data_IF_221532231062
#
_entry.id   IF_221532231062
#
_cell.length_a   1.000
_cell.length_b   1.000
_cell.length_c   1.000
_cell.angle_alpha   90.00
_cell.angle_beta   90.00
_cell.angle_gamma   90.00
#
_symmetry.space_group_name_H-M   'P 1'
#
loop_
_entity.id
_entity.type
_entity.pdbx_description
1 polymer ?
#
# COMPACT_ATOMS: atom_id res chain seq x y z
N UNK A 1 9.57 -3.24 -9.54
CA UNK A 1 10.83 -2.65 -10.32
C UNK A 1 10.46 -1.37 -11.08
N UNK A 2 8.77 -1.55 -11.86
CA UNK A 2 8.73 -0.33 -12.20
C UNK A 2 8.93 1.18 -11.91
N UNK A 3 8.14 1.11 -10.18
CA UNK A 3 8.37 2.09 -9.47
C UNK A 3 9.63 3.24 -9.31
N UNK A 4 10.54 1.78 -8.66
CA UNK A 4 11.70 2.21 -8.46
C UNK A 4 12.33 2.91 -9.47
N UNK A 5 12.64 2.39 -11.36
CA UNK A 5 13.11 2.61 -12.24
C UNK A 5 12.67 4.04 -12.56
N UNK A 6 11.36 4.20 -12.85
CA UNK A 6 10.54 6.05 -12.51
C UNK A 6 11.15 6.54 -11.79
N UNK A 7 11.39 6.25 -10.41
CA UNK A 7 12.10 7.25 -9.35
C UNK A 7 13.43 7.77 -9.86
N UNK A 8 14.48 6.72 -10.28
CA UNK A 8 15.53 6.50 -10.76
C UNK A 8 15.90 8.04 -12.09
N UNK A 9 14.78 7.21 -12.81
CA UNK A 9 14.90 8.32 -14.10
C UNK A 9 14.34 9.53 -13.80
N UNK A 10 13.36 10.02 -12.78
CA UNK A 10 13.10 11.63 -12.12
C UNK A 10 14.98 11.99 -11.89
N UNK A 11 15.47 11.33 -11.03
CA UNK A 11 17.12 12.22 -10.79
C UNK A 11 17.52 12.77 -11.82
N UNK A 12 17.38 11.95 -12.69
CA UNK A 12 18.45 11.89 -13.68
C UNK A 12 17.70 13.33 -15.14
N UNK A 13 16.46 12.99 -15.38
CA UNK A 13 15.96 14.07 -16.11
C UNK A 13 15.54 15.62 -15.70
N UNK A 14 14.91 15.11 -13.96
CA UNK A 14 14.54 16.33 -14.07
C UNK A 14 14.91 17.32 -12.78
N UNK A 15 15.22 18.20 -12.65
CA UNK A 15 15.94 18.99 -11.53
C UNK A 15 15.20 18.80 -10.51
N UNK A 16 15.75 18.94 -9.03
CA UNK A 16 15.27 18.21 -7.66
C UNK A 16 14.04 19.30 -7.23
N UNK A 17 13.74 20.43 -7.73
CA UNK A 17 12.61 21.42 -7.44
C UNK A 17 11.63 20.57 -7.96
N UNK A 18 11.62 19.54 -8.72
CA UNK A 18 10.39 19.22 -9.95
C UNK A 18 10.18 17.71 -9.02
N UNK A 19 10.46 16.78 -8.71
CA UNK A 19 10.80 15.63 -8.05
C UNK A 19 9.54 15.13 -7.61
N UNK A 20 9.01 16.45 -6.19
CA UNK A 20 7.59 16.40 -5.65
C UNK A 20 6.23 16.24 -6.39
N UNK A 21 6.70 17.22 -7.77
CA UNK A 21 5.58 17.70 -8.56
C UNK A 21 5.24 16.40 -9.35
N UNK A 22 6.29 15.82 -9.91
CA UNK A 22 6.57 14.89 -11.05
C UNK A 22 5.93 13.19 -10.45
N UNK A 23 6.68 13.05 -8.87
CA UNK A 23 5.97 11.92 -8.10
C UNK A 23 4.49 12.23 -7.78
N UNK A 24 4.10 13.40 -7.69
CA UNK A 24 2.47 13.20 -7.40
C UNK A 24 1.79 12.96 -9.04
N UNK A 25 2.54 13.42 -10.05
CA UNK A 25 1.51 12.59 -11.27
C UNK A 25 2.13 11.39 -11.49
N UNK A 26 2.62 10.78 -10.75
CA UNK A 26 2.92 9.20 -11.22
C UNK A 26 2.19 8.56 -9.68
N UNK A 27 1.53 9.28 -8.66
CA UNK A 27 1.39 8.56 -7.86
C UNK A 27 -0.90 8.54 -8.33
N UNK A 28 -0.74 9.63 -8.96
CA UNK A 28 -2.39 9.82 -9.35
C UNK A 28 -2.46 9.03 -10.70
N UNK A 29 -1.69 8.87 -11.46
CA UNK A 29 -1.30 8.19 -12.83
C UNK A 29 -1.77 6.62 -11.54
N UNK A 30 -1.22 5.86 -10.73
CA UNK A 30 -1.11 4.56 -10.41
C UNK A 30 -2.78 5.06 -9.80
N UNK A 31 -3.28 6.05 -9.13
CA UNK A 31 -4.82 5.68 -8.67
C UNK A 31 -5.83 5.94 -10.09
N UNK A 32 -5.30 6.43 -11.15
CA UNK A 32 -6.08 6.60 -11.88
C UNK A 32 -6.24 4.97 -12.87
N UNK A 33 -5.38 4.32 -12.95
CA UNK A 33 -5.35 3.02 -13.13
C UNK A 33 -6.02 1.97 -11.67
N UNK A 34 -5.84 2.31 -10.10
CA UNK A 34 -7.05 1.74 -10.08
C UNK A 34 -8.62 2.01 -10.07
N UNK A 35 -8.75 3.17 -10.22
CA UNK A 35 -10.06 4.08 -10.84
C UNK A 35 -10.50 3.01 -11.98
N UNK A 36 -10.05 2.77 -12.99
CA UNK A 36 -10.36 1.99 -14.24
C UNK A 36 -10.11 0.64 -14.08
N UNK A 37 -9.32 -0.13 -12.99
CA UNK A 37 -10.00 -1.57 -12.65
C UNK A 37 -11.33 -1.92 -11.62
N UNK A 38 -11.96 -0.83 -11.87
CA UNK A 38 -13.56 -0.39 -11.31
C UNK A 38 -14.32 -0.89 -11.84
N UNK A 39 -15.45 0.38 -11.75
CA UNK A 39 -16.50 1.03 -12.86
C UNK A 39 -16.55 0.18 -14.32
N UNK A 40 -15.29 1.02 -14.81
CA UNK A 40 -15.05 0.96 -16.20
C UNK A 40 -14.70 -0.47 -16.92
N UNK A 41 -14.02 -1.56 -15.46
CA UNK A 41 -13.91 -3.01 -16.32
C UNK A 41 -14.92 -3.30 -16.45
N UNK A 42 -16.03 -3.16 -15.08
CA UNK A 42 -17.11 -3.71 -14.98
C UNK A 42 -18.21 -3.50 -16.18
N UNK A 43 -18.29 -2.40 -17.13
CA UNK A 43 -18.65 -1.95 -18.24
C UNK A 43 -17.84 -2.91 -19.31
N UNK A 44 -16.60 -2.78 -19.29
CA UNK A 44 -15.65 -3.54 -20.28
C UNK A 44 -16.40 -4.73 -20.51
N UNK A 45 -16.42 -5.55 -19.39
CA UNK A 45 -16.77 -7.14 -19.36
C UNK A 45 -18.27 -7.14 -19.63
N UNK A 46 -19.53 -6.49 -19.72
CA UNK A 46 -19.85 -6.13 -20.64
C UNK A 46 -20.24 -6.25 -22.15
N UNK A 47 -18.97 -6.12 -22.76
CA UNK A 47 -18.90 -6.29 -24.03
C UNK A 47 -17.71 -6.62 -24.38
N UNK A 48 -17.23 -7.53 -23.47
CA UNK A 48 -15.84 -8.49 -24.02
C UNK A 48 -15.84 -9.47 -22.53
N UNK A 49 -14.73 -10.62 -22.88
CA UNK A 49 -14.90 -11.71 -21.59
C UNK A 49 -13.28 -10.85 -21.09
N UNK A 50 -12.88 -11.96 -19.89
CA UNK A 50 -11.87 -11.72 -19.37
C UNK A 50 -10.39 -11.26 -19.73
N UNK A 51 -10.74 -12.76 -21.23
CA UNK A 51 -9.45 -12.71 -22.31
C UNK A 51 -9.43 -12.08 -23.10
N UNK A 52 -10.31 -11.04 -23.65
CA UNK A 52 -10.57 -9.53 -24.33
C UNK A 52 -9.73 -8.46 -23.24
N UNK A 53 -10.53 -8.37 -22.03
CA UNK A 53 -9.84 -7.44 -21.31
C UNK A 53 -7.83 -7.73 -21.16
N UNK A 54 -7.54 -8.90 -20.59
CA UNK A 54 -6.61 -9.10 -20.68
C UNK A 54 -5.39 -8.84 -21.79
N UNK A 55 -6.47 -9.57 -23.26
CA UNK A 55 -5.68 -8.78 -24.30
C UNK A 55 -5.08 -7.30 -24.53
N UNK A 56 -6.50 -6.45 -24.26
CA UNK A 56 -5.95 -5.25 -24.39
C UNK A 56 -5.13 -4.60 -23.70
N UNK A 57 -5.03 -5.09 -21.77
CA UNK A 57 -3.83 -4.71 -20.74
C UNK A 57 -2.54 -5.23 -21.67
N UNK A 58 -2.66 -6.02 -22.12
CA UNK A 58 -1.33 -6.73 -22.81
C UNK A 58 -1.11 -5.83 -23.97
N UNK A 59 -1.57 -5.27 -25.03
CA UNK A 59 -1.41 -4.39 -26.27
C UNK A 59 -0.95 -3.22 -25.75
N UNK A 60 -1.86 -2.47 -24.62
CA UNK A 60 -1.43 -1.24 -23.99
C UNK A 60 0.03 -1.32 -23.40
N UNK A 61 0.39 -2.39 -22.63
CA UNK A 61 1.83 -2.77 -21.97
C UNK A 61 2.63 -2.62 -22.94
N UNK A 62 2.61 -3.66 -24.01
CA UNK A 62 3.03 -3.82 -25.43
C UNK A 62 3.76 -1.99 -25.91
N UNK A 63 2.34 -1.26 -26.40
CA UNK A 63 2.40 -0.29 -26.76
C UNK A 63 3.28 1.05 -25.89
N UNK A 64 3.07 1.08 -24.53
CA UNK A 64 4.13 1.73 -23.57
C UNK A 64 5.71 1.21 -23.77
N UNK A 65 5.73 0.24 -23.75
CA UNK A 65 7.12 -0.72 -23.89
C UNK A 65 7.90 -0.01 -25.13
N UNK A 66 7.36 -0.22 -25.84
CA UNK A 66 7.93 0.74 -27.42
C UNK A 66 7.55 1.98 -27.04
N UNK A 67 6.93 2.61 -26.65
CA UNK A 67 7.14 4.13 -26.01
C UNK A 67 8.27 4.43 -25.56
N UNK A 68 8.69 4.00 -24.77
CA UNK A 68 10.00 3.68 -23.50
C UNK A 68 10.93 3.60 -24.46
N UNK A 69 11.22 2.50 -25.10
CA UNK A 69 12.11 2.55 -25.96
C UNK A 69 12.55 2.59 -26.87
N UNK A 70 11.73 3.52 -28.09
CA UNK A 70 11.81 4.48 -29.30
C UNK A 70 12.08 6.59 -28.42
N UNK A 71 10.97 6.38 -27.49
CA UNK A 71 11.41 7.84 -27.13
C UNK A 71 11.72 8.38 -25.96
N UNK A 72 12.47 7.21 -25.27
CA UNK A 72 13.36 7.74 -24.16
C UNK A 72 15.03 7.48 -24.16
N UNK A 73 15.65 8.66 -24.92
CA UNK A 73 17.17 8.51 -24.32
C UNK A 73 18.04 8.01 -23.53
N UNK A 74 19.01 7.08 -24.05
CA UNK A 74 19.74 6.82 -22.89
C UNK A 74 20.81 8.11 -22.65
N UNK A 75 20.91 8.46 -21.32
CA UNK A 75 21.73 8.93 -20.51
C UNK A 75 22.55 8.71 -19.51
N UNK A 76 23.89 8.49 -19.86
CA UNK A 76 24.87 7.86 -19.43
C UNK A 76 24.82 8.73 -18.39
N UNK A 77 24.70 8.05 -16.87
CA UNK A 77 25.01 8.40 -15.62
C UNK A 77 25.93 8.73 -15.55
N UNK A 78 26.72 9.86 -14.86
CA UNK A 78 28.00 10.15 -14.45
C UNK A 78 28.59 9.78 -13.30
N UNK A 79 27.61 8.65 -12.43
CA UNK A 79 28.09 8.44 -11.14
C UNK A 79 28.41 6.73 -12.12
N UNK A 80 29.80 6.50 -10.95
CA UNK A 80 30.06 5.22 -11.30
C UNK A 80 29.14 3.66 -11.14
N UNK A 81 28.70 2.80 -11.54
CA UNK A 81 28.00 2.01 -11.15
C UNK A 81 28.38 1.43 -9.99
N UNK A 82 27.48 1.45 -9.04
CA UNK A 82 27.88 0.63 -7.46
C UNK A 82 28.63 -0.34 -8.13
N UNK A 83 29.74 -1.08 -7.13
CA UNK A 83 29.74 -2.36 -7.31
C UNK A 83 28.64 -3.18 -6.64
N UNK A 84 28.28 -4.62 -7.48
CA UNK A 84 27.52 -5.35 -6.76
C UNK A 84 27.47 -5.61 -5.34
N UNK A 85 28.64 -5.90 -4.99
CA UNK A 85 28.98 -5.72 -3.22
C UNK A 85 28.98 -4.65 -2.61
N UNK A 86 29.40 -3.54 -3.06
CA UNK A 86 28.46 -1.91 -2.43
C UNK A 86 26.70 -1.81 -2.14
N UNK A 87 26.13 -2.93 -3.03
CA UNK A 87 24.76 -2.68 -3.06
C UNK A 87 24.55 -3.73 -2.15
N UNK A 88 24.71 -4.94 -2.07
CA UNK A 88 24.67 -5.54 -1.02
C UNK A 88 25.14 -5.45 0.67
N UNK A 89 26.29 -4.45 0.54
CA UNK A 89 26.47 -4.26 2.17
C UNK A 89 25.97 -3.00 2.43
N UNK A 90 25.11 -1.99 1.49
CA UNK A 90 24.15 -0.72 1.70
C UNK A 90 22.77 -1.36 2.60
N UNK A 91 21.94 -3.00 1.51
CA UNK A 91 21.16 -3.66 2.05
C UNK A 91 21.68 -4.01 3.60
N UNK A 92 22.51 -4.43 3.38
CA UNK A 92 22.75 -5.28 4.93
C UNK A 92 22.94 -4.23 5.90
N UNK A 93 23.62 -3.16 5.69
CA UNK A 93 23.47 -1.71 6.69
C UNK A 93 22.36 -1.45 7.13
N UNK A 94 20.90 -1.39 6.16
CA UNK A 94 19.47 -1.10 6.46
C UNK A 94 19.08 -2.05 7.32
N UNK A 95 19.40 -3.37 7.29
CA UNK A 95 18.66 -4.28 8.07
C UNK A 95 19.53 -4.64 9.41
N UNK A 96 20.37 -4.42 9.44
CA UNK A 96 21.10 -3.72 10.90
C UNK A 96 21.11 -3.03 11.52
N UNK A 97 20.06 -1.98 11.11
CA UNK A 97 19.39 -0.59 12.03
C UNK A 97 18.59 -1.27 12.65
N UNK A 98 18.46 -0.58 13.53
CA UNK A 98 17.75 -0.70 15.30
C UNK A 98 16.39 0.27 14.34
N UNK A 99 16.68 1.48 13.80
CA UNK A 99 15.78 2.71 13.32
C UNK A 99 14.81 1.83 12.33
N UNK A 100 15.12 0.84 11.51
CA UNK A 100 14.76 0.47 10.34
C UNK A 100 13.52 -0.62 11.42
N UNK A 101 14.37 -1.44 11.94
CA UNK A 101 13.16 -2.26 12.70
C UNK A 101 12.17 -1.78 13.65
N UNK A 102 12.53 -0.85 13.84
CA UNK A 102 11.31 0.03 14.96
C UNK A 102 10.00 0.52 13.95
N UNK A 103 10.46 0.92 12.96
CA UNK A 103 9.08 1.30 12.32
C UNK A 103 8.49 0.14 11.48
N UNK A 104 9.61 -1.01 10.83
CA UNK A 104 9.46 -1.23 9.55
C UNK A 104 8.03 -2.51 9.68
N UNK A 105 7.89 -3.02 10.82
CA UNK A 105 7.35 -4.21 11.10
C UNK A 105 5.89 -3.55 10.89
N UNK A 106 5.79 -2.81 11.88
CA UNK A 106 4.22 -2.10 12.17
C UNK A 106 4.10 -1.19 10.09
N UNK A 107 4.78 -0.96 9.55
CA UNK A 107 4.48 -0.46 8.00
C UNK A 107 3.95 -1.21 7.40
N UNK A 108 4.90 -2.33 7.33
CA UNK A 108 4.89 -4.26 6.87
C UNK A 108 3.59 -4.21 6.62
N UNK A 109 3.09 -4.67 7.90
CA UNK A 109 2.02 -5.29 7.97
C UNK A 109 1.01 -4.55 7.71
N UNK A 110 0.50 -3.43 7.93
CA UNK A 110 -0.25 -2.55 7.82
C UNK A 110 -0.74 -2.01 6.17
N UNK A 111 0.71 -1.96 5.28
CA UNK A 111 0.41 -1.84 3.99
C UNK A 111 0.27 -3.46 3.49
N UNK A 112 0.70 -4.21 4.19
CA UNK A 112 0.53 -6.04 3.20
C UNK A 112 -1.18 -6.29 3.77
N UNK A 113 -1.44 -5.85 4.78
CA UNK A 113 -2.73 -5.94 5.15
C UNK A 113 -3.65 -5.04 4.15
N UNK A 114 -3.56 -4.11 4.15
CA UNK A 114 -4.59 -2.82 3.06
C UNK A 114 -3.97 -3.75 1.69
N UNK A 115 -3.24 -3.56 0.95
CA UNK A 115 -3.14 -4.44 -0.19
C UNK A 115 -4.18 -5.97 -0.25
N UNK A 116 -3.50 -6.52 0.61
CA UNK A 116 -4.55 -8.08 0.69
C UNK A 116 -6.10 -7.84 0.49
N UNK A 117 -6.55 -6.92 1.69
CA UNK A 117 -8.21 -6.67 2.24
C UNK A 117 -8.12 -5.99 0.32
N UNK A 118 -7.49 -4.73 0.04
CA UNK A 118 -8.63 -4.32 -0.81
C UNK A 118 -8.45 -4.84 -2.45
N UNK A 119 -7.06 -5.26 -2.39
CA UNK A 119 -6.61 -6.58 -3.59
C UNK A 119 -7.61 -8.21 -3.99
N UNK A 120 -8.16 -8.40 -2.93
CA UNK A 120 -8.49 -9.68 -2.84
C UNK A 120 -9.79 -10.14 -2.41
N UNK A 121 -9.99 -9.47 -1.16
CA UNK A 121 -11.33 -9.34 0.09
C UNK A 121 -12.05 -9.07 -0.10
N UNK A 122 -12.06 -7.44 -0.81
CA UNK A 122 -12.93 -6.52 -0.41
C UNK A 122 -14.64 -7.00 -1.23
N UNK A 123 -14.19 -7.18 -2.37
CA UNK A 123 -15.34 -8.25 -3.27
C UNK A 123 -15.94 -9.01 -2.86
N UNK A 124 -15.19 -10.45 -2.00
CA UNK A 124 -16.34 -11.03 -1.68
C UNK A 124 -16.71 -10.65 -0.18
N UNK A 125 -16.03 -9.77 0.40
CA UNK A 125 -16.64 -9.52 1.46
C UNK A 125 -17.66 -8.66 1.24
N UNK A 126 -17.82 -8.05 0.85
CA UNK A 126 -18.95 -6.91 0.13
C UNK A 126 -20.13 -8.08 -0.63
N UNK A 127 -19.86 -9.05 -1.28
CA UNK A 127 -20.85 -9.91 -1.87
C UNK A 127 -21.57 -10.93 -0.95
N UNK A 128 -20.62 -11.29 0.49
CA UNK A 128 -21.28 -12.59 1.16
C UNK A 128 -21.67 -11.47 2.33
N UNK A 129 -21.25 -10.96 3.14
CA UNK A 129 -21.51 -9.96 4.25
C UNK A 129 -22.52 -8.82 3.83
N UNK A 130 -22.74 -8.18 3.14
CA UNK A 130 -23.19 -7.22 2.48
C UNK A 130 -23.89 -7.17 1.45
N UNK A 131 -24.01 -8.48 1.06
CA UNK A 131 -25.28 -9.50 0.23
C UNK A 131 -24.98 -7.95 -1.05
N UNK A 132 -24.19 -7.69 -1.61
CA UNK A 132 -24.24 -6.78 -2.60
C UNK A 132 -24.17 -7.34 -4.24
N UNK A 133 -24.90 -6.62 -4.94
CA UNK A 133 -24.59 -7.22 -6.38
C UNK A 133 -23.37 -6.89 -6.88
N UNK A 134 -22.89 -7.49 -7.98
CA UNK A 134 -21.92 -7.03 -8.73
C UNK A 134 -21.70 -5.36 -9.14
N UNK A 135 -22.13 -4.93 -9.72
CA UNK A 135 -22.12 -3.70 -10.30
C UNK A 135 -22.40 -2.82 -8.76
N UNK A 136 -22.71 -3.33 -7.67
CA UNK A 136 -22.81 -1.85 -6.80
C UNK A 136 -21.41 -2.52 -6.06
N UNK A 137 -21.03 -3.70 -5.92
CA UNK A 137 -19.51 -4.21 -5.37
C UNK A 137 -18.36 -3.08 -6.62
N UNK A 138 -18.85 -2.79 -7.50
CA UNK A 138 -17.89 -2.33 -8.76
C UNK A 138 -17.88 -0.48 -7.90
N UNK A 139 -19.29 -0.34 -8.24
CA UNK A 139 -19.15 1.23 -7.34
C UNK A 139 -18.73 1.19 -6.16
N UNK A 140 -19.04 0.34 -4.98
CA UNK A 140 -18.50 0.62 -3.77
C UNK A 140 -16.90 0.52 -3.84
N UNK A 141 -16.44 -0.60 -4.56
CA UNK A 141 -14.92 -0.22 -5.12
C UNK A 141 -14.44 0.92 -5.60
N UNK A 142 -14.89 1.38 -6.41
CA UNK A 142 -14.87 2.79 -6.92
C UNK A 142 -14.45 4.02 -6.55
N UNK A 143 -15.34 4.38 -4.90
CA UNK A 143 -15.41 5.07 -4.30
C UNK A 143 -14.33 4.51 -3.63
N UNK A 144 -14.07 3.51 -2.77
CA UNK A 144 -12.80 2.95 -2.16
C UNK A 144 -11.70 3.59 -2.97
N UNK A 145 -11.62 3.37 -4.09
CA UNK A 145 -10.17 3.80 -5.07
C UNK A 145 -9.80 5.31 -5.49
N UNK A 146 -11.31 6.17 -4.90
CA UNK A 146 -11.21 7.67 -5.50
C UNK A 146 -10.72 7.95 -3.90
N UNK A 147 -11.38 7.18 -2.93
CA UNK A 147 -10.77 7.70 -1.40
C UNK A 147 -9.16 7.76 -1.37
N UNK A 148 -8.64 6.59 -1.86
CA UNK A 148 -7.38 5.89 -1.62
C UNK A 148 -6.41 7.57 -2.70
N UNK A 149 -7.02 7.67 -3.50
CA UNK A 149 -6.04 8.49 -4.52
C UNK A 149 -6.20 10.04 -3.44
N UNK A 150 -7.45 10.09 -3.21
CA UNK A 150 -7.62 11.26 -2.24
C UNK A 150 -7.05 11.23 -1.24
N UNK A 151 -6.85 10.32 -0.50
CA UNK A 151 -5.93 10.10 0.90
C UNK A 151 -4.34 10.26 1.43
N UNK A 152 -3.53 9.91 -0.15
CA UNK A 152 -2.32 10.03 -0.69
C UNK A 152 -2.30 11.38 -0.78
N UNK A 153 -3.00 12.42 -1.18
CA UNK A 153 -2.74 14.08 -1.37
C UNK A 153 -3.36 14.57 0.25
N UNK A 154 -4.52 14.03 0.49
CA UNK A 154 -4.47 14.51 1.80
C UNK A 154 -4.08 14.51 3.25
N UNK A 155 -3.35 13.24 3.46
CA UNK A 155 -2.64 12.91 4.35
C UNK A 155 -1.35 13.31 4.23
N UNK A 156 -0.76 13.82 3.22
CA UNK A 156 0.92 14.42 2.53
C UNK A 156 -0.01 15.91 3.16
N UNK A 157 -0.44 16.22 2.77
CA UNK A 157 -0.71 17.88 3.26
C UNK A 157 -0.84 17.40 4.53
N UNK A 158 -1.59 17.02 5.53
CA UNK A 158 -1.81 17.02 6.82
C UNK A 158 -0.40 16.43 7.60
N UNK A 159 0.08 15.57 6.71
CA UNK A 159 2.02 15.11 7.89
C UNK A 159 2.62 16.92 7.35
N UNK A 160 2.88 17.03 5.93
CA UNK A 160 3.44 18.73 6.22
C UNK A 160 2.96 19.66 7.26
N UNK A 161 1.70 19.98 7.30
CA UNK A 161 1.13 21.29 8.04
C UNK A 161 1.45 20.32 9.90
N UNK A 162 1.53 19.32 10.10
CA UNK A 162 1.66 18.62 11.06
C UNK A 162 3.03 19.06 11.32
N UNK A 163 3.58 19.06 10.76
CA UNK A 163 5.33 18.65 10.88
C UNK A 163 5.81 20.48 11.21
N UNK A 164 5.24 21.46 10.07
CA UNK A 164 5.72 22.75 10.70
C UNK A 164 4.96 22.96 12.02
N UNK A 165 4.04 22.08 12.59
CA UNK A 165 3.46 22.41 14.30
C UNK A 165 4.22 21.95 15.17
N UNK A 166 5.60 21.09 14.85
CA UNK A 166 6.41 20.08 15.42
C UNK A 166 5.89 18.83 15.87
N UNK A 167 5.24 18.38 15.11
CA UNK A 167 4.52 16.67 15.41
C UNK A 167 5.33 16.16 13.97
N UNK A 168 6.40 15.37 14.24
CA UNK A 168 7.20 14.39 13.69
C UNK A 168 6.12 13.37 12.74
N UNK A 169 6.88 13.36 11.55
CA UNK A 169 6.05 12.72 10.70
C UNK A 169 5.87 10.89 11.19
N UNK A 170 6.30 10.35 11.73
CA UNK A 170 6.37 9.34 12.57
C UNK A 170 4.96 9.29 13.52
N UNK A 171 4.81 9.95 14.48
CA UNK A 171 3.88 10.70 14.87
C UNK A 171 2.22 10.10 14.21
N UNK A 172 2.71 11.08 12.78
CA UNK A 172 1.46 11.26 12.06
C UNK A 172 0.67 9.81 11.62
N UNK A 173 2.34 8.94 10.82
CA UNK A 173 1.64 7.68 10.40
C UNK A 173 1.39 6.83 11.30
N UNK A 174 2.33 6.47 12.57
CA UNK A 174 1.11 5.53 13.67
C UNK A 174 -0.20 6.23 14.10
N UNK A 175 -0.47 7.12 14.21
CA UNK A 175 -1.30 7.65 14.76
C UNK A 175 -2.65 7.27 12.96
N UNK A 176 -2.42 7.56 11.81
CA UNK A 176 -3.10 7.16 10.32
C UNK A 176 -3.33 5.71 10.76
N UNK A 177 -2.18 4.80 10.85
CA UNK A 177 -1.89 3.42 10.66
C UNK A 177 -3.07 2.12 11.72
N UNK A 178 -2.55 3.52 13.18
CA UNK A 178 -4.08 3.36 13.90
C UNK A 178 -5.48 3.61 13.99
N UNK A 179 -5.85 4.72 13.10
CA UNK A 179 -7.18 4.35 12.87
C UNK A 179 -7.76 3.76 11.53
N UNK A 180 -6.75 3.69 10.64
CA UNK A 180 -7.09 2.60 9.84
C UNK A 180 -7.27 1.10 10.56
N UNK A 181 -6.41 0.77 10.90
CA UNK A 181 -6.81 -0.56 12.08
C UNK A 181 -8.38 -0.41 12.65
N UNK A 182 -8.74 0.49 13.51
CA UNK A 182 -9.76 0.80 14.11
C UNK A 182 -10.82 0.97 12.99
N UNK A 183 -10.85 0.95 11.73
CA UNK A 183 -11.59 0.69 10.32
C UNK A 183 -11.87 -0.61 9.98
N UNK A 184 -10.37 -1.45 9.97
CA UNK A 184 -10.64 -2.78 10.00
C UNK A 184 -11.39 -3.29 10.67
N UNK A 185 -11.51 -2.81 12.90
CA UNK A 185 -11.91 -3.45 13.81
C UNK A 185 -13.93 -3.52 13.56
N UNK A 186 -13.91 -2.19 12.89
CA UNK A 186 -15.67 -1.96 12.26
C UNK A 186 -16.36 -2.93 11.39
N UNK A 187 -15.07 -3.69 10.05
CA UNK A 187 -15.61 -4.10 8.94
C UNK A 187 -15.19 -5.97 9.68
N UNK A 188 -14.20 -6.17 10.37
CA UNK A 188 -14.11 -7.58 11.02
C UNK A 188 -15.19 -7.96 11.77
N UNK A 189 -15.98 -6.95 12.65
CA UNK A 189 -17.13 -7.56 13.56
C UNK A 189 -18.39 -7.01 12.65
N UNK A 190 -18.52 -6.46 11.41
CA UNK A 190 -19.56 -6.71 10.85
C UNK A 190 -20.40 -5.26 11.54
N UNK A 191 -20.02 -4.14 11.95
CA UNK A 191 -20.88 -3.29 12.18
C UNK A 191 -21.72 -3.07 11.64
N UNK A 192 -23.13 -2.38 11.81
CA UNK A 192 -24.47 -1.71 10.82
C UNK A 192 -23.82 -0.62 10.55
N UNK A 193 -23.10 -0.51 9.21
CA UNK A 193 -22.80 0.97 9.42
C UNK A 193 -22.26 0.76 7.56
N UNK A 194 -23.33 1.84 6.89
CA UNK A 194 -23.10 1.56 5.40
C UNK A 194 -21.84 0.88 4.78
N UNK A 195 -21.96 -0.39 3.93
CA UNK A 195 -20.76 -1.20 3.71
C UNK A 195 -19.64 -0.21 3.03
N UNK A 196 -20.29 0.31 1.89
CA UNK A 196 -19.57 1.20 0.84
C UNK A 196 -18.62 2.43 1.40
N UNK A 197 -19.43 3.09 2.60
CA UNK A 197 -18.39 4.42 3.84
C UNK A 197 -17.37 3.68 4.48
N UNK A 198 -17.60 2.31 4.90
CA UNK A 198 -16.69 1.90 5.34
C UNK A 198 -15.39 1.25 4.96
N UNK A 199 -15.63 1.39 3.37
CA UNK A 199 -14.37 0.48 2.66
C UNK A 199 -14.18 1.98 1.53
N UNK A 200 -15.03 3.46 1.73
CA UNK A 200 -14.26 4.91 1.47
C UNK A 200 -13.54 4.96 2.48
N UNK A 201 -13.74 4.69 3.61
CA UNK A 201 -12.96 5.15 4.99
C UNK A 201 -11.65 3.88 4.75
N UNK A 202 -11.81 2.83 4.58
CA UNK A 202 -10.41 1.95 4.92
C UNK A 202 -9.45 2.52 3.06
N UNK A 203 -9.75 3.03 2.21
CA UNK A 203 -8.93 3.37 1.18
C UNK A 203 -8.37 4.67 1.65
N UNK A 204 -9.40 5.65 2.35
CA UNK A 204 -8.55 6.77 2.66
C UNK A 204 -7.56 6.29 3.74
N UNK A 205 -8.05 5.83 5.01
CA UNK A 205 -6.50 5.79 5.85
C UNK A 205 -5.61 4.47 5.35
N UNK A 206 -6.01 3.66 4.47
CA UNK A 206 -5.06 2.81 4.44
C UNK A 206 -3.46 3.24 3.71
N UNK A 207 -3.79 4.75 2.84
CA UNK A 207 -2.68 5.45 2.40
C UNK A 207 -1.78 5.34 3.33
N UNK A 208 -1.95 5.69 4.74
CA UNK A 208 -1.08 6.26 6.01
C UNK A 208 0.00 5.85 6.05
N UNK A 209 0.26 4.50 5.69
CA UNK A 209 1.20 3.66 5.88
C UNK A 209 2.78 3.94 5.12
N UNK A 210 2.05 4.99 4.06
CA UNK A 210 3.44 5.47 3.08
C UNK A 210 3.73 6.44 3.57
N UNK A 211 3.38 7.58 4.71
CA UNK A 211 4.13 8.53 5.46
C UNK A 211 5.24 7.73 6.37
N UNK A 212 5.23 6.67 6.47
CA UNK A 212 6.57 6.02 7.02
C UNK A 212 7.53 5.59 6.32
N UNK A 213 7.29 5.35 4.66
CA UNK A 213 8.19 5.77 4.12
C UNK A 213 9.68 6.63 3.93
N UNK A 214 8.16 7.93 4.31
CA UNK A 214 9.61 9.14 4.45
C UNK A 214 9.95 9.36 5.46
N UNK A 215 9.06 8.84 6.79
CA UNK A 215 9.70 8.36 7.93
C UNK A 215 10.97 7.93 8.14
N UNK A 216 11.40 6.66 7.26
CA UNK A 216 11.98 5.48 7.84
C UNK A 216 13.11 6.12 6.76
N UNK A 217 12.94 7.16 5.35
CA UNK A 217 13.88 7.46 4.77
C UNK A 217 14.86 8.59 5.29
N UNK A 218 14.40 9.26 5.89
CA UNK A 218 14.58 10.45 6.53
C UNK A 218 15.49 10.57 7.91
N UNK A 219 15.47 8.84 8.18
CA UNK A 219 16.00 8.98 9.14
C UNK A 219 17.93 7.57 8.82
N UNK A 220 18.22 7.97 7.43
CA UNK A 220 19.23 7.26 7.22
C UNK A 220 19.95 8.08 6.52
N UNK A 221 21.23 8.45 5.91
CA UNK A 221 22.02 8.83 4.63
C UNK A 221 21.34 8.98 3.10
N UNK A 222 21.15 10.13 2.91
CA UNK A 222 20.83 10.09 1.12
C UNK A 222 21.18 9.04 0.12
N UNK A 223 22.57 8.49 0.83
CA UNK A 223 22.75 7.32 -0.01
C UNK A 223 22.30 6.07 0.00
N UNK A 224 21.72 5.96 1.00
CA UNK A 224 20.82 4.74 1.68
C UNK A 224 19.50 4.94 1.37
N UNK A 225 18.73 6.13 1.48
CA UNK A 225 17.27 5.89 1.01
C UNK A 225 16.23 5.45 0.48
N UNK A 226 17.01 5.26 -1.03
CA UNK A 226 16.51 4.31 -1.85
C UNK A 226 16.77 2.53 -1.60
N UNK A 227 17.81 2.12 -0.85
CA UNK A 227 17.77 0.43 -0.35
C UNK A 227 16.72 0.82 0.78
N UNK A 228 16.75 1.56 1.46
CA UNK A 228 15.24 1.87 2.81
C UNK A 228 14.59 1.50 2.46
N UNK A 229 13.90 2.09 1.45
CA UNK A 229 12.44 2.45 0.63
C UNK A 229 12.03 0.97 -0.12
N UNK A 230 13.49 0.22 -0.38
CA UNK A 230 13.26 -1.07 -1.50
C UNK A 230 13.30 -1.83 -0.66
N UNK A 231 13.32 -1.84 0.32
CA UNK A 231 13.82 -2.81 1.83
C UNK A 231 12.76 -3.17 1.84
N UNK A 232 11.62 -2.11 2.53
CA UNK A 232 10.57 -1.95 2.98
C UNK A 232 9.51 -2.14 2.26
N UNK A 233 9.49 -1.89 0.98
CA UNK A 233 8.87 -2.36 -0.15
C UNK A 233 8.99 -3.74 -0.32
N UNK A 234 9.91 -4.10 -0.26
CA UNK A 234 10.20 -6.26 -0.91
C UNK A 234 9.50 -6.92 0.58
N UNK A 235 9.52 -6.35 2.24
CA UNK A 235 8.96 -6.77 3.05
C UNK A 235 7.09 -6.72 2.55
N UNK A 236 6.78 -5.36 2.53
CA UNK A 236 5.39 -5.01 2.30
C UNK A 236 4.65 -6.19 1.58
N UNK A 237 5.58 -6.43 -0.07
CA UNK A 237 5.02 -7.11 -1.06
C UNK A 237 5.38 -8.65 -0.52
N UNK A 238 6.05 -8.98 0.08
CA UNK A 238 5.73 -10.32 0.59
C UNK A 238 4.67 -10.42 1.12
N UNK A 239 4.72 -9.91 2.68
CA UNK A 239 4.25 -10.16 3.50
C UNK A 239 2.42 -9.95 3.15
N UNK A 240 1.98 -8.57 1.97
CA UNK A 240 0.70 -8.84 1.25
C UNK A 240 0.43 -10.37 0.51
N UNK A 241 1.29 -11.10 -0.30
CA UNK A 241 1.32 -12.28 -0.49
C UNK A 241 1.19 -13.21 0.45
N UNK A 242 1.67 -12.97 1.56
CA UNK A 242 1.51 -14.24 2.43
C UNK A 242 0.28 -14.17 3.33
N UNK A 243 -0.01 -12.75 3.30
CA UNK A 243 -1.41 -12.34 4.16
C UNK A 243 -2.59 -12.85 3.69
N UNK A 244 -2.43 -12.75 2.06
CA UNK A 244 -3.83 -13.40 1.47
C UNK A 244 -4.24 -14.55 1.52
N UNK A 245 -3.49 -14.86 1.51
CA UNK A 245 -3.25 -16.18 1.93
C UNK A 245 -3.13 -16.67 2.93
N UNK A 246 -3.02 -16.06 3.63
CA UNK A 246 -3.42 -16.80 5.35
C UNK A 246 -4.75 -16.65 5.77
N UNK A 247 -4.97 -15.16 4.82
CA UNK A 247 -6.76 -14.93 5.13
C UNK A 247 -7.62 -15.98 4.54
N UNK A 248 -7.04 -16.62 3.43
CA UNK A 248 -8.22 -17.58 2.66
C UNK A 248 -7.27 -18.90 3.39
N UNK A 249 -6.40 -19.04 3.82
CA UNK A 249 -6.74 -20.33 4.33
C UNK A 249 -7.46 -20.14 5.80
N UNK A 250 -7.68 -19.05 6.69
CA UNK A 250 -8.51 -19.09 7.71
C UNK A 250 -10.25 -18.96 7.81
N UNK A 251 -10.15 -18.59 6.68
CA UNK A 251 -11.52 -18.35 6.01
C UNK A 251 -12.23 -19.62 5.83
N UNK A 252 -11.10 -20.49 4.67
CA UNK A 252 -11.46 -21.88 4.66
C UNK A 252 -11.84 -22.69 5.72
N UNK A 253 -11.53 -22.54 7.08
CA UNK A 253 -11.87 -23.22 8.05
C UNK A 253 -13.13 -23.19 8.45
N UNK A 254 -14.31 -22.75 7.91
CA UNK A 254 -15.52 -22.81 7.98
C UNK A 254 -16.37 -23.07 6.44
N UNK A 255 -17.18 -24.47 6.57
CA UNK A 255 -18.38 -24.05 5.73
C UNK A 255 -18.37 -23.49 4.75
N UNK A 256 -17.91 -23.75 3.38
CA UNK A 256 -19.38 -22.81 2.43
C UNK A 256 -20.65 -22.98 2.25
N UNK A 257 -21.49 -21.62 2.12
CA UNK A 257 -22.63 -21.91 1.92
C UNK A 257 -22.98 -22.65 0.58
N UNK A 258 -24.46 -23.39 0.29
CA UNK A 258 -24.81 -24.24 -0.53
C UNK A 258 -24.45 -23.13 -2.15
N UNK A 259 -24.80 -22.04 -1.87
CA UNK A 259 -24.52 -20.58 -2.31
C UNK A 259 -23.11 -20.31 -3.09
N UNK A 260 -22.21 -21.03 -2.12
CA UNK A 260 -20.58 -20.98 -2.55
C UNK A 260 -20.25 -19.40 -1.80
N UNK A 261 -21.22 -18.83 -1.10
CA UNK A 261 -20.70 -18.05 -0.20
C UNK A 261 -19.33 -18.07 1.40
N UNK A 262 -18.58 -17.71 1.27
CA UNK A 262 -17.84 -17.67 2.19
C UNK A 262 -18.66 -17.50 4.26
N UNK A 263 -18.25 -18.26 4.81
CA UNK A 263 -18.74 -17.89 6.55
C UNK A 263 -18.86 -16.65 6.60
N UNK A 264 -19.73 -15.77 7.65
CA UNK A 264 -19.16 -14.41 8.73
C UNK A 264 -18.29 -14.73 9.21
N UNK A 265 -18.46 -15.75 9.95
CA UNK A 265 -17.18 -16.06 11.13
C UNK A 265 -15.92 -16.09 10.55
N UNK A 266 -15.37 -17.08 9.50
CA UNK A 266 -14.44 -16.87 8.49
C UNK A 266 -13.71 -15.96 8.01
N UNK A 267 -14.44 -14.56 7.71
CA UNK A 267 -14.08 -13.42 7.67
C UNK A 267 -13.52 -12.89 9.01
N UNK A 268 -14.49 -12.87 9.87
CA UNK A 268 -14.06 -11.96 11.34
C UNK A 268 -12.77 -12.60 11.65
N UNK A 269 -12.39 -13.97 11.63
CA UNK A 269 -11.43 -14.11 11.84
C UNK A 269 -9.95 -13.83 11.37
N UNK A 270 -10.05 -14.04 9.58
CA UNK A 270 -9.44 -13.07 8.85
C UNK A 270 -8.36 -12.19 9.02
N UNK A 271 -9.52 -11.17 9.15
CA UNK A 271 -9.52 -9.80 9.85
C UNK A 271 -8.57 -9.63 10.99
N UNK A 272 -9.43 -10.18 12.17
CA UNK A 272 -8.83 -10.58 13.43
C UNK A 272 -7.51 -10.85 13.41
N UNK A 273 -6.96 -12.00 12.61
CA UNK A 273 -5.53 -12.22 11.90
C UNK A 273 -4.62 -11.55 12.14
N UNK A 274 -4.98 -10.44 10.39
CA UNK A 274 -4.26 -9.49 10.12
C UNK A 274 -4.54 -7.85 11.10
N UNK A 275 -5.33 -7.99 12.14
CA UNK A 275 -5.50 -6.55 13.19
C UNK A 275 -4.35 -7.25 14.05
N UNK A 276 -4.44 -8.38 14.81
CA UNK A 276 -3.43 -8.45 15.59
C UNK A 276 -2.00 -9.15 15.30
N UNK A 277 -1.43 -9.08 13.98
CA UNK A 277 -0.09 -8.88 13.50
C UNK A 277 0.03 -7.26 13.21
N UNK A 278 -0.61 -6.30 13.07
CA UNK A 278 -0.57 -4.91 12.77
C UNK A 278 -0.60 -4.62 14.55
N UNK A 279 -1.28 -4.63 15.47
CA UNK A 279 -1.24 -4.94 16.75
C UNK A 279 -0.04 -4.96 17.28
N UNK A 280 0.85 -6.47 17.13
CA UNK A 280 2.14 -6.34 17.55
C UNK A 280 3.08 -5.78 17.08
N UNK A 281 2.69 -5.72 15.33
CA UNK A 281 4.01 -4.12 14.91
C UNK A 281 4.01 -2.98 15.41
N UNK A 282 2.71 -2.25 15.77
CA UNK A 282 2.28 -1.00 16.72
C UNK A 282 3.35 -1.11 18.18
N UNK A 283 2.45 -2.33 19.02
CA UNK A 283 3.12 -2.61 19.74
C UNK A 283 4.98 -2.41 20.13
N UNK A 284 5.47 -3.50 19.06
CA UNK A 284 6.87 -3.39 18.62
C UNK A 284 7.25 -1.44 18.75
N UNK A 285 7.02 -1.11 17.46
CA UNK A 285 6.92 0.15 17.49
C UNK A 285 7.19 1.30 18.61
N UNK A 286 6.04 1.01 19.71
CA UNK A 286 5.86 1.93 21.07
C UNK A 286 6.59 1.77 21.92
N UNK A 287 7.24 0.37 22.46
CA UNK A 287 8.23 -0.37 23.78
C UNK A 287 9.86 0.40 23.08
N UNK A 288 9.79 0.20 21.48
CA UNK A 288 11.16 0.52 21.06
C UNK A 288 11.52 1.86 21.00
N UNK A 289 10.21 2.95 21.01
CA UNK A 289 10.46 3.87 20.85
C UNK A 289 10.54 4.65 22.51
N UNK A 290 10.09 4.06 23.96
CA UNK A 290 10.11 4.21 25.17
C UNK A 290 12.28 4.12 25.16
N UNK A 291 12.08 2.93 25.47
CA UNK A 291 13.67 2.83 25.24
C UNK A 291 14.56 3.46 24.89
N UNK A 292 14.63 4.57 24.07
CA UNK A 292 15.63 5.59 23.49
C UNK A 292 15.35 6.79 24.41
N UNK A 293 14.52 7.12 24.99
CA UNK A 293 14.09 7.89 25.93
C UNK A 293 15.04 8.05 27.35
N UNK A 294 14.58 6.66 27.69
CA UNK A 294 15.27 6.51 28.75
C UNK A 294 16.82 5.92 29.05
N UNK A 295 17.61 6.14 27.47
CA UNK A 295 19.26 5.81 27.52
C UNK A 295 19.44 7.84 27.26
N UNK A 296 18.93 8.82 27.50
CA UNK A 296 19.34 10.19 26.99
C UNK A 296 18.89 10.68 28.37
N UNK A 297 18.10 10.18 29.22
CA UNK A 297 18.21 10.98 30.81
C UNK A 297 19.32 10.10 31.45
#
# INVERSE_FOLDING_TARGET
>A
ACLMAAFKSYVIWFPEKLWPRINGFQMAAGGLGALSATTPVEWLLTITDWRGLFMLLAVLSFCSALGVFFIVPEKKSATPRDSFSSQISGIKQVFRSQQFWRIAPLTAMTQASFVSLQGLWAGPWLRDIAGMQRPQIAMALFWAAVALTTGYICLGVVAEKLARLGIGIVYTAVTGMGLFMGIQVFIAFQVPIAPTFLWILFGFFGTSGILSYSALSSGFPKALSGRVTTSINLMVFTAAFVLQWTVGAVINLWEVSAAGNYHPSGYKAGFLTLLGLQAAGLAWCLFSGLKKRTKMQ
#
